data_IF_491432287825
#
_entry.id   IF_491432287825
#
_cell.length_a   1.000
_cell.length_b   1.000
_cell.length_c   1.000
_cell.angle_alpha   90.00
_cell.angle_beta   90.00
_cell.angle_gamma   90.00
#
_symmetry.space_group_name_H-M   'P 1'
#
loop_
_entity.id
_entity.type
_entity.pdbx_description
1 polymer ?
#
# COMPACT_ATOMS: atom_id res chain seq x y z
N UNK A 1 16.87 8.40 -15.68
CA UNK A 1 16.92 8.40 -16.96
C UNK A 1 17.45 6.95 -17.52
N UNK A 2 16.82 6.02 -17.79
CA UNK A 2 16.46 4.86 -18.61
C UNK A 2 18.02 5.31 -19.54
N UNK A 3 19.34 4.71 -19.68
CA UNK A 3 19.56 5.09 -20.86
C UNK A 3 19.07 4.08 -21.90
N UNK A 4 19.29 5.17 -23.23
CA UNK A 4 19.00 4.98 -24.24
C UNK A 4 19.71 3.48 -25.14
N UNK A 5 18.61 2.18 -25.04
CA UNK A 5 19.38 1.11 -25.59
C UNK A 5 19.45 1.59 -26.74
N UNK A 6 20.46 1.83 -27.16
CA UNK A 6 21.28 1.27 -28.56
C UNK A 6 20.20 0.28 -29.66
N UNK A 7 19.15 0.84 -30.23
CA UNK A 7 18.92 -0.10 -31.18
C UNK A 7 19.46 -0.92 -32.13
N UNK A 8 20.69 -1.24 -31.92
CA UNK A 8 21.54 -2.07 -32.59
C UNK A 8 22.37 -3.38 -31.86
N UNK A 9 22.32 -2.76 -30.47
CA UNK A 9 22.32 -4.25 -29.45
C UNK A 9 21.61 -5.05 -29.43
N UNK A 10 21.95 -6.55 -30.10
CA UNK A 10 20.60 -7.35 -29.14
C UNK A 10 20.42 -7.27 -27.76
N UNK A 11 19.46 -7.58 -27.64
CA UNK A 11 19.21 -7.55 -26.30
C UNK A 11 20.00 -9.12 -25.21
N UNK A 12 20.32 -8.98 -24.24
CA UNK A 12 21.09 -9.73 -23.40
C UNK A 12 19.93 -11.27 -23.38
N UNK A 13 18.65 -10.71 -23.33
CA UNK A 13 17.69 -11.82 -22.98
C UNK A 13 17.27 -12.47 -24.47
N UNK A 14 17.52 -12.14 -25.74
CA UNK A 14 16.95 -12.84 -26.59
C UNK A 14 18.08 -13.62 -26.82
N UNK A 15 19.55 -13.37 -26.62
CA UNK A 15 20.50 -14.56 -27.01
C UNK A 15 20.26 -15.21 -26.18
N UNK A 16 20.12 -15.23 -24.73
CA UNK A 16 19.51 -16.11 -23.66
C UNK A 16 18.78 -17.33 -24.37
N UNK A 17 17.70 -16.62 -24.63
CA UNK A 17 16.49 -17.58 -25.49
C UNK A 17 17.19 -18.42 -26.56
N UNK A 18 18.05 -17.72 -27.67
CA UNK A 18 18.79 -18.70 -28.82
C UNK A 18 19.60 -19.73 -28.20
N UNK A 19 19.87 -19.53 -27.14
CA UNK A 19 21.17 -20.82 -26.46
C UNK A 19 19.64 -21.81 -25.80
N UNK A 20 18.82 -21.58 -24.68
CA UNK A 20 18.19 -22.74 -24.43
C UNK A 20 17.48 -23.55 -24.96
N UNK A 21 17.09 -23.10 -26.44
CA UNK A 21 16.83 -24.10 -27.84
C UNK A 21 17.69 -24.82 -28.54
N UNK A 22 18.94 -23.91 -28.38
CA UNK A 22 20.39 -24.71 -29.19
C UNK A 22 20.36 -26.36 -29.46
N UNK A 23 19.91 -26.79 -28.05
CA UNK A 23 20.16 -28.03 -27.87
C UNK A 23 19.48 -29.05 -29.01
N UNK A 24 18.18 -28.62 -29.32
CA UNK A 24 16.86 -29.54 -29.85
C UNK A 24 17.88 -29.18 -31.21
N UNK A 25 18.07 -28.21 -31.74
CA UNK A 25 18.36 -27.56 -33.19
C UNK A 25 19.66 -28.29 -33.60
N UNK A 26 20.93 -28.77 -32.85
CA UNK A 26 22.17 -29.76 -32.96
C UNK A 26 21.44 -31.08 -32.98
N UNK A 27 20.34 -31.31 -32.09
CA UNK A 27 20.33 -32.69 -31.95
C UNK A 27 19.32 -33.11 -33.32
N UNK A 28 18.36 -32.34 -33.98
CA UNK A 28 18.16 -32.31 -35.44
C UNK A 28 18.57 -32.20 -36.58
N UNK A 29 20.02 -31.73 -36.49
CA UNK A 29 21.10 -31.53 -37.60
C UNK A 29 21.92 -32.80 -37.56
N UNK A 30 22.45 -33.49 -36.68
CA UNK A 30 23.21 -34.58 -36.55
C UNK A 30 21.84 -35.93 -37.24
N UNK A 31 20.88 -35.85 -36.95
CA UNK A 31 20.05 -37.00 -36.87
C UNK A 31 19.41 -36.78 -38.59
N UNK A 32 19.47 -35.50 -39.03
CA UNK A 32 18.62 -34.97 -40.20
C UNK A 32 19.70 -35.54 -41.23
N UNK A 33 20.88 -35.13 -40.88
CA UNK A 33 22.09 -35.13 -42.27
C UNK A 33 22.61 -36.71 -42.15
N UNK A 34 22.35 -37.35 -41.29
CA UNK A 34 22.60 -38.89 -41.13
C UNK A 34 21.01 -39.84 -41.88
N UNK A 35 20.44 -38.97 -41.64
CA UNK A 35 19.03 -39.76 -42.25
C UNK A 35 19.07 -39.06 -44.05
N UNK A 36 19.57 -38.21 -43.83
CA UNK A 36 19.76 -37.19 -45.67
C UNK A 36 20.82 -38.62 -46.37
N UNK A 37 22.32 -38.67 -45.38
CA UNK A 37 23.36 -39.25 -46.19
C UNK A 37 22.62 -40.77 -46.37
N UNK A 38 21.82 -41.63 -45.71
CA UNK A 38 21.74 -42.87 -45.29
C UNK A 38 20.96 -43.01 -46.73
N UNK A 39 19.38 -42.13 -47.20
CA UNK A 39 18.86 -41.94 -48.22
C UNK A 39 19.51 -41.49 -49.63
N UNK A 40 20.59 -40.58 -49.12
CA UNK A 40 21.10 -40.15 -50.59
C UNK A 40 22.40 -42.01 -50.80
N UNK A 41 22.64 -42.85 -50.22
CA UNK A 41 23.74 -43.37 -50.28
C UNK A 41 23.85 -44.26 -51.43
N UNK A 42 22.64 -44.59 -51.88
CA UNK A 42 22.99 -45.28 -52.94
C UNK A 42 23.02 -44.74 -54.57
N UNK A 43 22.60 -43.18 -54.60
CA UNK A 43 22.43 -42.45 -55.60
C UNK A 43 23.74 -41.73 -55.71
N UNK A 44 24.35 -41.02 -55.41
CA UNK A 44 25.27 -39.97 -54.80
C UNK A 44 26.39 -41.06 -54.20
N UNK A 45 27.52 -40.45 -54.74
CA UNK A 45 28.67 -40.76 -54.58
C UNK A 45 29.22 -41.14 -53.01
N UNK A 46 29.85 -41.78 -52.34
CA UNK A 46 30.03 -42.03 -50.67
C UNK A 46 31.38 -41.56 -50.97
N UNK A 47 32.25 -40.78 -51.36
CA UNK A 47 32.96 -39.83 -50.84
C UNK A 47 32.35 -38.33 -50.67
N UNK A 48 31.82 -37.89 -51.44
CA UNK A 48 31.10 -36.97 -51.06
C UNK A 48 29.89 -36.58 -49.99
N UNK A 49 29.63 -37.58 -50.31
CA UNK A 49 28.11 -38.19 -48.62
C UNK A 49 29.12 -37.68 -47.84
N UNK A 50 30.33 -38.50 -47.83
CA UNK A 50 31.01 -38.62 -46.11
C UNK A 50 31.53 -37.42 -46.16
N UNK A 51 32.47 -36.72 -46.78
CA UNK A 51 32.57 -35.62 -47.16
C UNK A 51 31.65 -34.31 -46.52
N UNK A 52 30.80 -34.26 -46.89
CA UNK A 52 29.18 -33.34 -46.65
C UNK A 52 28.94 -33.76 -45.08
N UNK A 53 29.02 -34.97 -44.48
CA UNK A 53 28.61 -35.34 -43.85
C UNK A 53 29.90 -35.16 -42.27
N UNK A 54 30.81 -35.05 -42.52
CA UNK A 54 32.41 -34.94 -41.84
C UNK A 54 32.26 -33.55 -41.41
N UNK A 55 31.89 -32.24 -42.59
CA UNK A 55 31.98 -31.52 -42.64
C UNK A 55 30.47 -30.71 -41.36
N UNK A 56 29.02 -31.35 -41.80
CA UNK A 56 28.20 -31.02 -41.11
C UNK A 56 28.55 -31.06 -39.39
N UNK A 57 29.13 -32.31 -39.44
CA UNK A 57 29.46 -32.84 -37.72
C UNK A 57 30.54 -31.57 -37.26
N UNK A 58 31.25 -31.58 -38.10
CA UNK A 58 32.29 -30.42 -37.30
C UNK A 58 31.96 -29.12 -37.33
N UNK A 59 30.86 -28.49 -37.93
CA UNK A 59 30.90 -27.17 -37.61
C UNK A 59 29.63 -27.10 -36.43
N UNK A 60 28.68 -28.51 -36.47
CA UNK A 60 27.73 -28.41 -35.36
C UNK A 60 28.70 -28.80 -34.56
N UNK A 61 29.56 -29.39 -34.22
CA UNK A 61 30.75 -29.71 -32.87
C UNK A 61 31.28 -28.73 -32.50
N UNK A 62 31.89 -27.44 -33.27
CA UNK A 62 32.07 -26.14 -32.93
C UNK A 62 31.16 -25.39 -32.34
N UNK A 63 30.11 -25.45 -33.17
CA UNK A 63 29.05 -24.94 -32.33
C UNK A 63 28.19 -25.37 -31.27
N UNK A 64 28.31 -25.95 -31.13
CA UNK A 64 28.21 -27.13 -29.56
C UNK A 64 28.96 -26.10 -28.69
N UNK A 65 30.46 -26.36 -28.76
CA UNK A 65 31.68 -25.77 -28.15
C UNK A 65 31.15 -24.29 -27.62
N UNK A 66 31.34 -23.51 -29.02
CA UNK A 66 30.81 -22.12 -28.19
C UNK A 66 29.42 -21.84 -27.46
N UNK A 67 28.62 -22.58 -27.17
CA UNK A 67 27.44 -22.21 -26.33
C UNK A 67 27.68 -23.24 -25.57
N UNK A 68 28.94 -24.15 -25.39
CA UNK A 68 29.03 -24.56 -23.90
C UNK A 68 29.80 -24.09 -23.27
N UNK A 69 30.90 -23.43 -24.35
CA UNK A 69 31.85 -22.50 -23.73
C UNK A 69 30.62 -21.02 -22.76
N UNK A 70 29.82 -20.92 -23.09
CA UNK A 70 29.20 -19.73 -22.69
C UNK A 70 28.49 -19.80 -21.43
N UNK A 71 28.05 -20.98 -21.55
CA UNK A 71 27.36 -21.47 -20.47
C UNK A 71 28.10 -22.25 -19.13
N UNK A 72 29.31 -22.43 -19.44
CA UNK A 72 30.16 -22.66 -18.37
C UNK A 72 31.18 -21.38 -17.43
N UNK A 73 31.69 -20.61 -18.52
CA UNK A 73 32.72 -19.92 -18.63
C UNK A 73 32.14 -18.14 -18.23
N UNK A 74 31.91 -18.20 -17.16
CA UNK A 74 31.36 -16.74 -16.23
C UNK A 74 30.30 -16.27 -17.40
N UNK A 75 29.13 -15.83 -16.66
CA UNK A 75 28.53 -14.66 -17.07
C UNK A 75 28.29 -12.95 -17.27
N UNK A 76 29.86 -13.00 -16.91
CA UNK A 76 30.28 -11.66 -16.30
C UNK A 76 31.92 -11.13 -16.87
N UNK A 77 32.33 -12.25 -18.01
CA UNK A 77 33.82 -11.77 -18.41
C UNK A 77 33.34 -11.87 -20.07
N UNK A 78 32.24 -12.16 -20.23
CA UNK A 78 32.11 -12.25 -21.95
C UNK A 78 31.57 -11.12 -22.86
N UNK A 79 32.12 -10.57 -23.80
CA UNK A 79 32.27 -9.45 -24.49
C UNK A 79 30.84 -9.66 -25.64
N UNK A 80 29.56 -9.59 -25.04
CA UNK A 80 28.29 -9.85 -25.78
C UNK A 80 28.42 -9.40 -27.29
N UNK A 81 28.73 -8.50 -27.80
CA UNK A 81 28.89 -8.07 -29.39
C UNK A 81 29.94 -9.07 -29.98
N UNK A 82 31.05 -9.52 -29.31
CA UNK A 82 31.49 -10.63 -29.90
C UNK A 82 30.99 -12.17 -30.19
N UNK A 83 30.04 -12.30 -28.89
CA UNK A 83 29.49 -13.76 -29.03
C UNK A 83 28.70 -13.74 -29.99
N UNK A 84 27.95 -12.84 -30.25
CA UNK A 84 26.75 -12.36 -31.15
C UNK A 84 27.07 -12.46 -32.36
N UNK A 85 28.27 -11.83 -33.23
CA UNK A 85 28.78 -12.71 -33.92
C UNK A 85 29.55 -13.95 -34.73
N UNK A 86 29.96 -14.65 -33.53
CA UNK A 86 30.54 -16.05 -33.60
C UNK A 86 29.20 -16.92 -33.43
N UNK A 87 28.35 -16.43 -33.39
CA UNK A 87 26.87 -17.62 -33.09
C UNK A 87 26.21 -17.36 -34.31
N UNK A 88 26.17 -15.99 -35.00
CA UNK A 88 25.84 -15.40 -36.31
C UNK A 88 26.57 -16.36 -37.30
N UNK A 89 28.45 -16.13 -37.23
CA UNK A 89 28.62 -16.93 -38.16
C UNK A 89 28.38 -18.31 -37.98
N UNK A 90 28.73 -19.06 -36.83
CA UNK A 90 28.38 -20.48 -37.05
C UNK A 90 27.03 -20.46 -37.36
N UNK A 91 26.03 -19.79 -36.76
CA UNK A 91 24.37 -20.54 -37.56
C UNK A 91 24.38 -19.92 -39.47
N UNK A 92 25.00 -19.05 -39.57
CA UNK A 92 25.23 -18.74 -40.52
C UNK A 92 25.99 -20.02 -41.95
N UNK A 93 27.30 -20.26 -41.42
CA UNK A 93 28.21 -21.64 -41.72
C UNK A 93 27.29 -22.95 -41.70
N UNK A 94 26.35 -23.49 -40.81
CA UNK A 94 25.45 -24.29 -40.91
C UNK A 94 24.34 -24.05 -42.17
N UNK A 95 23.55 -23.14 -42.41
CA UNK A 95 22.98 -22.85 -43.63
C UNK A 95 23.40 -22.86 -44.48
N UNK A 96 24.73 -22.34 -45.29
CA UNK A 96 25.56 -22.92 -46.13
C UNK A 96 25.71 -24.12 -46.60
N UNK A 97 26.03 -24.72 -45.15
CA UNK A 97 26.27 -26.73 -45.31
C UNK A 97 25.05 -27.15 -46.29
N UNK A 98 23.87 -26.91 -45.31
CA UNK A 98 22.67 -27.44 -45.75
C UNK A 98 22.11 -27.11 -47.04
N UNK A 99 22.48 -25.76 -47.27
CA UNK A 99 22.31 -25.26 -49.10
C UNK A 99 23.10 -26.05 -49.90
N UNK A 100 24.68 -25.94 -49.36
CA UNK A 100 25.27 -26.99 -50.55
C UNK A 100 24.74 -28.19 -50.55
N UNK A 101 24.35 -28.70 -49.68
CA UNK A 101 23.42 -30.32 -50.25
C UNK A 101 22.57 -30.08 -51.16
N UNK A 102 21.72 -29.04 -51.55
CA UNK A 102 20.94 -28.76 -53.20
C UNK A 102 21.91 -28.54 -54.13
N UNK A 103 23.50 -28.34 -53.93
CA UNK A 103 23.99 -28.25 -55.18
C UNK A 103 25.15 -29.79 -55.29
N UNK A 104 25.51 -30.04 -54.31
CA UNK A 104 26.20 -31.46 -53.96
C UNK A 104 25.59 -33.20 -53.93
N UNK A 105 24.45 -32.75 -52.93
CA UNK A 105 23.76 -33.35 -52.72
C UNK A 105 22.34 -33.86 -53.63
N UNK A 106 22.29 -33.35 -55.20
CA UNK A 106 21.35 -33.68 -55.67
C UNK A 106 21.64 -34.91 -56.88
N UNK A 107 20.43 -35.25 -56.63
CA UNK A 107 20.36 -36.52 -57.39
C UNK A 107 19.85 -36.43 -58.94
N UNK A 108 20.39 -35.80 -59.78
CA UNK A 108 20.04 -35.27 -60.89
C UNK A 108 18.90 -36.52 -61.70
N UNK A 109 18.86 -37.75 -61.23
CA UNK A 109 18.73 -38.92 -62.12
C UNK A 109 17.40 -39.18 -60.90
N UNK A 110 16.78 -38.92 -60.19
CA UNK A 110 15.90 -39.16 -59.35
C UNK A 110 15.33 -38.23 -58.81
N UNK A 111 13.77 -37.81 -59.02
CA UNK A 111 12.59 -36.36 -58.85
C UNK A 111 12.14 -37.14 -57.33
N UNK A 112 12.24 -38.53 -56.71
CA UNK A 112 11.60 -38.81 -55.54
C UNK A 112 13.29 -38.50 -54.10
N UNK A 113 14.42 -38.44 -55.28
CA UNK A 113 15.57 -37.93 -54.05
C UNK A 113 15.87 -36.37 -53.86
N UNK A 114 15.01 -36.14 -54.87
CA UNK A 114 15.16 -34.78 -55.03
C UNK A 114 14.38 -33.55 -54.00
N UNK A 115 12.64 -34.51 -53.69
CA UNK A 115 12.07 -34.14 -53.53
C UNK A 115 11.74 -34.46 -51.66
N UNK A 116 13.11 -35.86 -51.81
CA UNK A 116 13.36 -35.89 -50.08
C UNK A 116 14.00 -34.85 -49.74
N UNK A 117 14.92 -34.34 -50.26
CA UNK A 117 16.25 -32.85 -50.24
C UNK A 117 15.51 -31.68 -50.00
N UNK A 118 14.43 -31.56 -50.69
CA UNK A 118 13.43 -30.60 -50.27
C UNK A 118 12.80 -30.25 -49.13
N UNK A 119 12.03 -31.45 -48.95
CA UNK A 119 11.30 -32.13 -47.76
C UNK A 119 12.24 -31.39 -46.36
N UNK A 120 13.79 -32.00 -46.41
CA UNK A 120 14.57 -32.34 -45.32
C UNK A 120 15.06 -30.62 -45.14
N UNK A 121 15.06 -30.15 -46.36
CA UNK A 121 15.50 -28.68 -45.97
C UNK A 121 14.71 -27.68 -46.06
N UNK A 122 13.25 -27.88 -46.04
CA UNK A 122 12.56 -27.06 -45.80
C UNK A 122 12.04 -27.53 -44.52
N UNK A 123 11.72 -28.56 -44.13
CA UNK A 123 12.13 -28.85 -42.35
C UNK A 123 12.95 -28.26 -41.82
N UNK A 124 13.91 -28.07 -42.01
CA UNK A 124 15.66 -27.30 -41.31
C UNK A 124 14.86 -25.83 -41.54
N UNK A 125 14.60 -25.39 -42.27
CA UNK A 125 14.25 -23.56 -42.21
C UNK A 125 12.56 -23.98 -41.43
N UNK A 126 12.01 -24.11 -41.51
CA UNK A 126 10.51 -24.42 -39.98
C UNK A 126 11.15 -24.81 -39.13
N UNK A 127 12.22 -25.53 -38.52
CA UNK A 127 12.59 -25.38 -37.45
C UNK A 127 13.61 -24.34 -37.26
N UNK A 128 14.12 -23.62 -37.59
CA UNK A 128 14.40 -22.76 -37.59
C UNK A 128 13.87 -21.29 -37.29
N UNK A 129 12.60 -21.22 -38.32
CA UNK A 129 11.82 -20.19 -37.76
C UNK A 129 11.02 -20.39 -36.15
N UNK A 130 11.11 -21.71 -35.66
CA UNK A 130 11.03 -21.58 -34.63
C UNK A 130 12.07 -21.35 -33.20
N UNK A 131 12.65 -22.03 -33.50
CA UNK A 131 14.79 -22.20 -32.53
C UNK A 131 15.44 -20.39 -32.89
N UNK A 132 14.90 -19.27 -33.78
CA UNK A 132 15.60 -18.83 -34.00
C UNK A 132 14.66 -17.10 -34.60
N UNK A 133 13.47 -17.40 -34.37
CA UNK A 133 12.24 -16.21 -34.26
C UNK A 133 12.77 -15.20 -33.26
N UNK A 134 13.46 -15.68 -32.33
CA UNK A 134 13.84 -14.68 -31.65
C UNK A 134 14.97 -13.15 -31.71
N UNK A 135 15.51 -13.78 -33.27
CA UNK A 135 16.69 -12.79 -33.61
C UNK A 135 16.20 -13.29 -34.90
N UNK A 136 15.73 -12.10 -35.55
CA UNK A 136 15.67 -12.21 -37.04
C UNK A 136 16.66 -12.31 -38.03
N UNK A 137 17.96 -11.67 -37.55
CA UNK A 137 19.27 -11.82 -38.37
C UNK A 137 19.92 -13.10 -38.64
N UNK A 138 19.29 -14.29 -37.34
CA UNK A 138 19.95 -15.66 -36.90
C UNK A 138 19.10 -16.20 -38.07
N UNK A 139 17.66 -16.16 -37.90
CA UNK A 139 16.48 -16.90 -38.93
C UNK A 139 17.08 -16.42 -40.29
N UNK A 140 17.34 -15.39 -41.32
CA UNK A 140 18.06 -14.81 -42.60
C UNK A 140 19.51 -15.78 -42.57
N UNK A 141 20.16 -15.79 -41.51
CA UNK A 141 21.31 -16.04 -41.59
C UNK A 141 21.60 -17.70 -42.33
N UNK A 142 20.73 -18.42 -41.43
CA UNK A 142 20.32 -19.56 -41.59
C UNK A 142 19.20 -20.42 -42.73
N UNK A 143 18.22 -19.43 -42.97
CA UNK A 143 17.65 -19.51 -43.85
C UNK A 143 17.75 -19.41 -45.79
N UNK A 144 18.49 -18.35 -45.52
CA UNK A 144 18.54 -17.62 -47.39
C UNK A 144 19.47 -18.63 -47.71
N UNK A 145 20.99 -18.81 -47.12
CA UNK A 145 21.91 -19.78 -47.93
C UNK A 145 21.19 -21.23 -47.89
N UNK A 146 20.45 -21.92 -47.18
CA UNK A 146 19.45 -23.31 -46.56
C UNK A 146 19.06 -23.43 -48.37
N UNK A 147 18.00 -22.68 -48.47
CA UNK A 147 17.03 -22.98 -49.64
C UNK A 147 17.44 -22.17 -51.03
N UNK A 148 18.48 -20.87 -50.92
CA UNK A 148 18.18 -20.45 -52.36
C UNK A 148 19.01 -21.08 -53.32
N UNK A 149 20.38 -22.25 -52.65
CA UNK A 149 20.84 -23.14 -53.92
C UNK A 149 19.91 -23.62 -54.46
N UNK A 150 18.70 -24.82 -53.92
CA UNK A 150 18.24 -25.37 -54.49
C UNK A 150 17.02 -25.03 -55.52
N UNK A 151 16.29 -23.70 -54.70
CA UNK A 151 14.94 -22.92 -55.57
C UNK A 151 15.61 -22.36 -56.65
N UNK A 152 17.42 -21.83 -56.99
CA UNK A 152 17.09 -21.13 -57.95
C UNK A 152 17.63 -22.65 -58.99
N UNK A 153 18.18 -23.76 -58.41
CA UNK A 153 18.45 -24.85 -59.32
C UNK A 153 17.27 -25.66 -59.73
N UNK A 154 16.06 -25.71 -59.01
CA UNK A 154 14.69 -25.76 -59.61
C UNK A 154 14.00 -25.16 -60.94
N UNK A 155 14.74 -23.94 -60.49
CA UNK A 155 13.93 -22.63 -61.53
C UNK A 155 15.33 -22.92 -63.36
N UNK A 156 16.28 -23.68 -62.63
CA UNK A 156 17.04 -23.55 -63.81
C UNK A 156 17.11 -24.74 -64.76
N UNK A 157 16.68 -25.95 -63.81
CA UNK A 157 16.03 -26.89 -64.78
C UNK A 157 14.91 -27.12 -65.39
N UNK A 158 13.67 -25.93 -65.29
CA UNK A 158 12.88 -25.36 -66.40
C UNK A 158 11.59 -26.55 -66.88
N UNK A 159 11.92 -27.85 -66.50
CA UNK A 159 10.79 -28.73 -66.86
C UNK A 159 9.20 -28.36 -65.60
N UNK A 160 7.91 -28.68 -65.66
CA UNK A 160 6.99 -28.27 -64.86
C UNK A 160 6.92 -28.88 -63.60
N UNK A 161 7.76 -30.17 -63.19
CA UNK A 161 7.44 -30.58 -62.28
C UNK A 161 9.10 -29.64 -61.08
N UNK A 162 10.15 -29.43 -61.87
CA UNK A 162 10.99 -28.96 -61.03
C UNK A 162 10.56 -27.09 -60.78
N UNK A 163 10.11 -26.89 -61.63
CA UNK A 163 9.02 -25.25 -61.50
C UNK A 163 8.21 -25.57 -60.61
N UNK A 164 7.49 -26.28 -60.62
CA UNK A 164 6.66 -26.93 -59.52
C UNK A 164 7.08 -26.94 -57.94
N UNK A 165 8.12 -27.78 -58.12
CA UNK A 165 8.72 -28.08 -56.73
C UNK A 165 9.58 -26.68 -56.67
N UNK A 166 9.99 -25.85 -57.20
CA UNK A 166 10.57 -24.32 -57.07
C UNK A 166 9.95 -23.26 -56.46
N UNK A 167 8.92 -23.47 -56.90
CA UNK A 167 7.04 -22.23 -56.45
C UNK A 167 7.09 -22.98 -55.29
N UNK A 168 6.78 -24.10 -54.85
CA UNK A 168 6.31 -24.51 -53.65
C UNK A 168 7.24 -24.38 -52.64
N UNK A 169 8.73 -24.59 -53.02
CA UNK A 169 9.47 -24.35 -52.08
C UNK A 169 10.06 -22.94 -51.80
N UNK A 170 9.71 -21.97 -52.83
CA UNK A 170 9.68 -20.46 -52.37
C UNK A 170 8.40 -20.34 -51.21
N UNK A 171 7.36 -20.50 -52.00
CA UNK A 171 6.25 -20.02 -51.00
C UNK A 171 5.87 -20.80 -49.81
N UNK A 172 6.85 -21.84 -49.45
CA UNK A 172 6.64 -21.96 -47.98
C UNK A 172 7.82 -21.71 -47.73
N UNK A 173 9.15 -20.96 -47.93
CA UNK A 173 10.07 -19.75 -47.17
C UNK A 173 9.30 -18.83 -47.06
N UNK A 174 8.75 -18.23 -47.62
CA UNK A 174 7.83 -17.28 -47.40
C UNK A 174 7.04 -17.23 -46.65
N UNK A 175 6.09 -18.67 -46.34
CA UNK A 175 5.31 -19.03 -45.13
C UNK A 175 6.03 -18.85 -43.83
N UNK A 176 7.32 -19.57 -44.04
CA UNK A 176 8.04 -19.77 -42.84
C UNK A 176 8.66 -18.39 -42.18
N UNK A 177 9.43 -17.36 -43.27
CA UNK A 177 9.26 -15.97 -43.12
C UNK A 177 8.01 -15.16 -42.20
N UNK A 178 6.98 -14.76 -43.03
CA UNK A 178 5.93 -14.23 -41.90
C UNK A 178 5.55 -15.28 -40.30
N UNK A 179 5.76 -16.54 -40.58
CA UNK A 179 5.71 -17.42 -38.73
C UNK A 179 7.12 -16.91 -37.78
N UNK A 180 8.06 -16.87 -38.88
CA UNK A 180 9.40 -16.60 -38.03
C UNK A 180 8.99 -14.75 -37.65
N UNK A 181 8.34 -14.09 -38.36
CA UNK A 181 8.16 -12.45 -37.76
C UNK A 181 6.79 -12.55 -37.16
N UNK A 182 6.36 -13.26 -37.03
CA UNK A 182 5.02 -13.28 -36.23
C UNK A 182 5.46 -14.00 -34.76
N UNK A 183 6.17 -15.14 -34.42
CA UNK A 183 7.26 -15.26 -33.28
C UNK A 183 7.76 -14.12 -32.41
N UNK A 184 8.40 -13.32 -33.04
CA UNK A 184 9.48 -12.57 -33.29
C UNK A 184 8.53 -11.61 -32.36
N UNK A 185 7.67 -11.05 -33.35
CA UNK A 185 6.62 -9.93 -32.04
C UNK A 185 5.71 -10.53 -31.50
N UNK A 186 5.33 -11.74 -31.46
CA UNK A 186 5.20 -12.36 -29.77
C UNK A 186 6.31 -12.42 -28.92
N UNK A 187 7.38 -12.93 -28.93
CA UNK A 187 8.81 -13.25 -27.66
C UNK A 187 9.09 -11.38 -27.57
N UNK A 188 9.39 -10.71 -28.55
CA UNK A 188 9.43 -9.21 -28.23
C UNK A 188 8.19 -8.47 -27.37
N UNK A 189 6.82 -8.85 -27.42
CA UNK A 189 6.05 -8.76 -26.83
C UNK A 189 6.04 -9.08 -25.39
N UNK A 190 6.09 -10.09 -25.14
CA UNK A 190 6.41 -11.10 -23.39
C UNK A 190 7.66 -10.64 -23.46
N UNK A 191 8.94 -9.95 -23.63
CA UNK A 191 9.82 -9.20 -22.78
C UNK A 191 9.00 -7.80 -22.34
N UNK A 192 8.59 -7.32 -23.14
CA UNK A 192 8.37 -5.64 -22.74
C UNK A 192 7.03 -6.17 -21.63
N UNK A 193 6.28 -6.78 -21.88
CA UNK A 193 5.36 -7.09 -20.66
C UNK A 193 5.59 -8.00 -19.18
N UNK A 194 6.40 -8.74 -19.25
CA UNK A 194 7.30 -9.15 -17.75
C UNK A 194 7.95 -7.92 -17.82
N UNK A 195 8.48 -7.13 -18.05
CA UNK A 195 9.84 -5.96 -17.51
C UNK A 195 8.79 -4.68 -17.10
N UNK A 196 7.46 -4.45 -17.74
CA UNK A 196 6.37 -3.38 -16.99
C UNK A 196 5.58 -4.16 -15.90
N UNK A 197 5.57 -5.73 -15.90
CA UNK A 197 5.14 -6.17 -14.87
C UNK A 197 6.27 -6.54 -13.48
N UNK A 198 7.57 -6.31 -13.91
CA UNK A 198 8.53 -6.31 -12.58
C UNK A 198 7.97 -5.00 -12.23
N UNK A 199 8.09 -3.72 -12.97
CA UNK A 199 8.11 -2.68 -12.41
C UNK A 199 6.57 -2.14 -11.73
N UNK A 200 5.64 -3.06 -12.16
CA UNK A 200 4.94 -2.23 -10.94
C UNK A 200 4.41 -3.63 -9.63
N UNK A 201 5.31 -4.54 -10.06
CA UNK A 201 5.26 -5.50 -8.61
C UNK A 201 5.97 -4.17 -7.69
N UNK A 202 7.15 -4.06 -8.05
CA UNK A 202 8.00 -3.31 -7.13
C UNK A 202 7.35 -1.99 -6.74
N UNK A 203 6.76 -1.02 -8.02
CA UNK A 203 5.68 0.05 -7.21
C UNK A 203 4.63 -0.51 -6.37
N UNK A 204 3.85 -1.90 -6.45
CA UNK A 204 2.93 -2.25 -5.96
C UNK A 204 3.57 -2.66 -4.50
N UNK A 205 4.69 -2.98 -4.45
CA UNK A 205 5.52 -3.73 -3.07
C UNK A 205 6.07 -2.40 -2.34
N UNK A 206 6.46 -1.22 -2.78
CA UNK A 206 6.67 0.09 -2.46
C UNK A 206 5.47 0.83 -1.55
N UNK A 207 3.82 0.34 -2.23
CA UNK A 207 2.74 1.17 -1.84
C UNK A 207 2.02 0.59 -0.18
N UNK A 208 2.83 -0.97 -0.33
CA UNK A 208 2.30 -2.40 -0.03
C UNK A 208 3.66 -1.66 1.73
N UNK A 209 4.34 -1.59 1.48
CA UNK A 209 5.24 -1.17 2.75
C UNK A 209 5.12 0.28 3.78
N UNK A 210 4.77 1.30 2.48
CA UNK A 210 4.36 2.79 2.90
C UNK A 210 3.39 2.76 3.84
N UNK A 211 2.06 1.57 3.57
CA UNK A 211 0.57 1.60 3.98
C UNK A 211 0.75 0.62 5.44
N UNK A 212 1.44 0.18 4.98
CA UNK A 212 2.63 -1.15 6.65
C UNK A 212 2.61 -0.03 7.75
N UNK A 213 3.33 0.80 7.29
CA UNK A 213 4.33 2.06 7.91
C UNK A 213 2.95 2.92 9.02
N UNK A 214 2.14 3.70 7.85
CA UNK A 214 0.94 4.32 7.93
C UNK A 214 -0.21 3.28 9.13
N UNK A 215 -0.16 2.41 8.84
CA UNK A 215 -1.21 1.60 9.98
C UNK A 215 -0.88 1.30 11.22
N UNK A 216 0.60 1.58 11.43
CA UNK A 216 1.05 1.03 12.57
C UNK A 216 1.44 2.23 13.28
N UNK A 217 1.54 3.37 12.88
CA UNK A 217 1.59 5.12 13.34
C UNK A 217 0.03 4.68 13.90
N UNK A 218 -1.28 4.82 12.68
CA UNK A 218 -2.64 4.62 13.18
C UNK A 218 -2.93 4.19 14.58
N UNK A 219 -2.40 2.92 14.47
CA UNK A 219 -2.70 1.59 15.67
C UNK A 219 -2.07 2.17 16.76
N UNK A 220 -0.99 3.10 16.82
CA UNK A 220 -0.32 3.61 17.82
C UNK A 220 -1.17 4.89 18.56
N UNK A 221 -1.72 5.62 17.33
CA UNK A 221 -2.06 6.90 17.78
C UNK A 221 -3.62 6.64 18.27
N UNK A 222 -4.29 5.19 17.95
CA UNK A 222 -5.53 5.21 18.25
C UNK A 222 -5.36 4.79 20.23
N UNK A 223 -4.61 3.71 20.25
CA UNK A 223 -4.26 3.64 21.50
C UNK A 223 -3.63 4.33 22.20
N UNK A 224 -2.87 5.28 22.42
CA UNK A 224 -3.10 6.21 23.45
C UNK A 224 -4.16 7.80 23.57
N UNK A 225 -4.91 7.79 22.11
CA UNK A 225 -5.97 8.36 22.82
C UNK A 225 -7.29 7.21 23.49
N UNK A 226 -7.05 6.36 22.87
CA UNK A 226 -7.47 5.13 24.23
C UNK A 226 -7.32 5.21 25.59
N UNK A 227 -6.22 5.31 26.06
CA UNK A 227 -5.68 5.14 27.15
C UNK A 227 -6.12 6.59 27.38
N UNK A 228 -5.54 8.16 27.03
CA UNK A 228 -6.27 9.02 27.57
C UNK A 228 -7.52 9.12 27.82
N UNK A 229 -8.18 8.82 27.03
CA UNK A 229 -10.11 8.38 27.21
C UNK A 229 -10.44 8.34 28.65
N UNK A 230 -9.97 6.96 28.64
CA UNK A 230 -9.91 5.43 29.86
C UNK A 230 -9.36 6.90 31.01
N UNK A 231 -8.60 7.28 30.90
CA UNK A 231 -7.84 8.18 32.34
C UNK A 231 -9.26 8.99 31.91
N UNK A 232 -9.12 10.34 31.10
CA UNK A 232 -10.16 11.33 31.16
C UNK A 232 -11.67 10.83 32.08
N UNK A 233 -12.23 9.73 31.81
CA UNK A 233 -13.19 9.46 32.10
C UNK A 233 -13.24 9.15 33.33
N UNK A 234 -12.32 8.14 34.26
CA UNK A 234 -11.69 8.31 35.28
C UNK A 234 -11.91 9.36 36.26
N UNK A 235 -11.02 10.49 35.90
CA UNK A 235 -11.01 11.92 36.95
C UNK A 235 -12.79 11.98 36.82
N UNK A 236 -13.07 12.06 35.47
CA UNK A 236 -14.26 12.89 35.42
C UNK A 236 -15.31 12.06 36.47
N UNK A 237 -15.17 10.82 36.24
CA UNK A 237 -16.50 9.84 37.15
C UNK A 237 -15.72 10.57 38.98
N UNK A 238 -14.40 10.32 39.25
CA UNK A 238 -14.12 10.73 40.87
C UNK A 238 -14.43 12.05 40.72
N UNK A 239 -14.42 13.48 39.97
CA UNK A 239 -14.59 14.59 40.40
C UNK A 239 -16.44 14.92 40.34
N UNK A 240 -16.77 14.48 39.73
CA UNK A 240 -18.09 13.93 39.38
C UNK A 240 -18.74 13.47 40.71
N UNK A 241 -17.72 12.64 41.29
CA UNK A 241 -18.52 11.83 42.95
C UNK A 241 -18.29 13.00 43.96
N UNK A 242 -17.01 13.38 43.98
CA UNK A 242 -16.37 14.76 44.82
C UNK A 242 -17.61 15.89 44.69
N UNK A 243 -17.59 16.28 43.86
CA UNK A 243 -18.44 17.47 43.39
C UNK A 243 -20.08 17.24 44.01
N UNK A 244 -20.43 15.98 43.77
CA UNK A 244 -21.96 15.62 44.18
C UNK A 244 -22.07 15.36 45.57
N UNK A 245 -21.28 15.06 46.39
CA UNK A 245 -20.75 14.77 47.83
C UNK A 245 -21.07 16.09 48.45
N UNK A 246 -19.88 16.58 47.40
CA UNK A 246 -19.81 18.52 47.98
C UNK A 246 -21.64 19.42 48.19
N UNK A 247 -21.67 19.44 46.81
CA UNK A 247 -23.45 20.05 46.91
C UNK A 247 -24.21 19.37 47.49
N UNK A 248 -24.49 17.97 48.09
CA UNK A 248 -25.11 17.65 49.16
C UNK A 248 -25.27 17.90 50.57
N UNK A 249 -23.40 17.88 50.77
CA UNK A 249 -23.55 18.42 51.76
C UNK A 249 -23.58 20.53 52.33
N UNK A 250 -23.51 20.99 51.29
CA UNK A 250 -24.28 22.58 50.92
C UNK A 250 -25.59 22.50 50.76
N UNK A 251 -25.87 21.80 49.97
CA UNK A 251 -27.56 21.47 50.04
C UNK A 251 -28.22 21.05 51.95
N UNK A 252 -27.27 20.33 52.77
CA UNK A 252 -27.65 20.47 53.88
C UNK A 252 -27.74 21.33 54.83
N UNK A 253 -26.17 21.45 54.63
CA UNK A 253 -25.70 23.48 55.64
C UNK A 253 -26.87 24.71 55.40
N UNK A 254 -26.87 24.64 53.87
CA UNK A 254 -28.12 25.72 53.78
C UNK A 254 -29.59 25.41 54.65
N UNK A 255 -30.28 24.14 54.24
CA UNK A 255 -30.97 23.88 54.81
C UNK A 255 -31.02 24.20 56.35
N UNK A 256 -29.79 23.52 57.11
CA UNK A 256 -29.90 23.79 58.86
C UNK A 256 -29.50 25.17 58.79
N UNK A 257 -28.99 26.03 58.08
CA UNK A 257 -29.15 27.05 58.54
C UNK A 257 -30.46 28.10 58.10
N UNK A 258 -31.08 27.32 57.38
CA UNK A 258 -32.44 28.18 57.05
C UNK A 258 -33.42 27.66 58.62
N UNK A 259 -33.52 26.51 58.70
CA UNK A 259 -34.58 26.03 60.06
C UNK A 259 -33.86 26.94 61.39
N UNK A 260 -32.68 27.21 61.42
CA UNK A 260 -32.08 28.21 62.39
C UNK A 260 -32.70 29.47 62.59
N UNK A 261 -32.20 30.07 61.30
CA UNK A 261 -32.97 31.42 60.82
C UNK A 261 -34.36 31.69 61.22
N UNK A 262 -35.17 30.44 60.84
CA UNK A 262 -36.81 30.53 61.18
C UNK A 262 -36.73 30.46 62.31
N UNK A 263 -36.11 29.19 63.33
CA UNK A 263 -36.60 28.93 64.60
C UNK A 263 -36.06 30.27 65.40
N UNK A 264 -35.34 31.42 64.93
CA UNK A 264 -34.44 32.73 65.75
C UNK A 264 -35.83 33.90 65.37
N UNK A 265 -36.52 33.79 64.07
CA UNK A 265 -38.04 34.38 63.96
C UNK A 265 -38.68 34.09 64.31
N UNK A 266 -38.99 32.63 64.70
CA UNK A 266 -40.15 32.77 65.38
C UNK A 266 -39.78 32.70 67.01
N UNK A 267 -39.30 32.89 67.54
CA UNK A 267 -38.33 33.17 68.90
C UNK A 267 -38.63 34.70 69.11
N UNK A 268 -37.95 35.53 67.91
CA UNK A 268 -38.15 37.01 68.43
C UNK A 268 -39.83 37.72 68.16
N UNK A 269 -40.26 36.58 67.22
CA UNK A 269 -42.00 36.69 66.83
C UNK A 269 -42.63 36.27 68.52
N UNK A 270 -42.61 35.49 69.23
CA UNK A 270 -43.22 35.08 70.24
C UNK A 270 -42.62 36.05 71.34
N UNK A 271 -41.35 36.18 71.37
CA UNK A 271 -41.14 37.31 72.64
C UNK A 271 -41.75 38.54 72.56
N UNK A 272 -41.48 39.57 70.57
CA UNK A 272 -42.38 40.62 70.78
C UNK A 272 -44.10 40.01 71.17
N UNK A 273 -44.83 39.03 70.37
CA UNK A 273 -45.96 38.79 70.75
C UNK A 273 -46.30 38.75 72.40
N UNK A 274 -45.73 37.84 73.37
CA UNK A 274 -45.61 37.82 74.75
C UNK A 274 -45.31 39.59 75.16
N UNK A 275 -44.42 39.97 74.76
CA UNK A 275 -43.80 41.56 75.56
C UNK A 275 -45.37 42.13 75.45
N UNK A 276 -46.12 42.45 73.61
CA UNK A 276 -47.37 43.31 73.52
C UNK A 276 -48.32 42.65 74.44
N UNK A 277 -48.43 41.75 74.72
CA UNK A 277 -49.93 41.34 74.84
C UNK A 277 -49.74 41.15 76.84
N UNK A 278 -48.62 41.27 77.73
CA UNK A 278 -48.76 41.37 79.35
C UNK A 278 -49.55 42.32 79.34
N UNK A 279 -50.64 42.40 80.10
CA UNK A 279 -51.68 43.66 80.51
C UNK A 279 -50.69 44.10 81.86
N UNK A 280 -49.49 44.11 81.89
CA UNK A 280 -48.96 45.25 82.63
C UNK A 280 -47.46 46.27 81.40
N UNK A 281 -47.39 47.11 81.72
CA UNK A 281 -46.95 48.44 81.15
C UNK A 281 -45.26 48.04 81.15
N UNK A 282 -44.34 47.11 80.49
CA UNK A 282 -43.04 46.96 80.74
C UNK A 282 -42.73 48.53 79.72
N UNK A 283 -41.57 48.73 80.08
CA UNK A 283 -40.84 49.70 80.15
C UNK A 283 -39.56 49.31 80.47
N UNK A 284 -38.26 49.98 79.53
CA UNK A 284 -37.11 49.80 79.63
C UNK A 284 -36.45 51.44 79.47
N UNK A 285 -35.68 51.59 80.61
CA UNK A 285 -34.35 53.06 80.64
C UNK A 285 -33.26 52.48 80.38
N UNK A 286 -32.37 53.45 79.81
CA UNK A 286 -31.08 53.59 79.79
C UNK A 286 -30.61 54.02 81.35
N UNK A 287 -29.31 53.45 81.93
CA UNK A 287 -28.79 53.81 83.20
C UNK A 287 -29.03 55.57 83.61
N UNK A 288 -29.20 56.30 82.94
CA UNK A 288 -29.95 57.90 83.01
C UNK A 288 -31.37 58.02 83.23
N UNK A 289 -31.52 56.82 83.23
CA UNK A 289 -33.23 56.80 83.63
C UNK A 289 -33.98 57.21 82.63
N UNK A 290 -33.69 57.48 81.37
CA UNK A 290 -34.57 57.89 80.16
C UNK A 290 -35.45 56.48 79.44
N UNK A 291 -36.47 56.38 79.56
CA UNK A 291 -37.40 55.26 78.69
C UNK A 291 -36.74 55.16 77.00
N UNK A 292 -35.87 53.71 77.29
CA UNK A 292 -35.40 53.54 75.87
C UNK A 292 -36.80 52.43 75.12
N UNK A 293 -38.06 51.90 75.55
CA UNK A 293 -38.59 50.67 74.84
C UNK A 293 -39.80 50.96 76.14
N UNK A 294 -41.23 51.19 75.61
CA UNK A 294 -42.06 51.04 75.79
C UNK A 294 -43.24 49.70 75.86
N UNK A 295 -44.36 49.05 76.17
CA UNK A 295 -45.02 48.08 75.63
C UNK A 295 -45.87 48.82 75.12
N UNK A 296 -46.82 48.48 74.01
CA UNK A 296 -48.10 49.17 73.45
C UNK A 296 -49.07 49.10 74.85
N UNK A 297 -49.49 48.27 75.29
CA UNK A 297 -50.13 48.37 76.76
C UNK A 297 -50.31 49.70 77.24
N UNK A 298 -49.10 50.25 77.38
CA UNK A 298 -49.02 51.67 78.33
C UNK A 298 -50.20 52.79 77.33
N UNK A 299 -50.92 52.24 75.77
CA UNK A 299 -51.71 53.10 75.13
C UNK A 299 -53.01 52.47 75.69
N UNK A 300 -53.55 51.55 76.46
CA UNK A 300 -54.36 51.11 77.32
C UNK A 300 -54.59 51.06 78.80
N UNK A 301 -53.86 51.58 79.25
CA UNK A 301 -53.63 51.14 80.81
C UNK A 301 -53.43 52.59 81.28
N UNK A 302 -52.54 54.28 80.45
CA UNK A 302 -52.16 55.29 80.52
C UNK A 302 -52.91 56.02 79.54
N UNK A 303 -53.26 56.79 79.05
CA UNK A 303 -53.74 57.92 77.85
C UNK A 303 -52.39 58.93 77.62
N UNK A 304 -51.43 58.03 76.91
CA UNK A 304 -50.07 57.84 76.86
C UNK A 304 -50.03 57.27 75.91
N UNK A 305 -49.12 57.78 74.78
CA UNK A 305 -49.07 57.00 73.38
C UNK A 305 -47.57 56.47 73.21
N UNK A 306 -46.97 55.59 72.79
CA UNK A 306 -45.64 55.23 73.37
C UNK A 306 -44.70 56.41 72.98
N UNK A 307 -44.57 57.05 71.98
CA UNK A 307 -44.13 57.99 71.25
C UNK A 307 -43.67 59.15 72.09
N UNK A 308 -45.10 58.89 72.85
CA UNK A 308 -44.63 60.74 73.83
C UNK A 308 -44.27 60.25 75.09
N UNK A 309 -43.61 59.37 75.20
CA UNK A 309 -43.05 58.70 76.60
C UNK A 309 -41.83 57.93 76.00
N UNK A 310 -41.13 57.16 75.32
CA UNK A 310 -40.10 56.76 74.76
C UNK A 310 -39.25 58.55 74.80
N UNK A 311 -37.68 58.14 75.06
CA UNK A 311 -36.45 59.41 75.07
C UNK A 311 -36.74 60.30 76.44
N UNK A 312 -37.86 60.33 76.90
CA UNK A 312 -38.32 60.98 78.09
C UNK A 312 -37.92 60.22 79.50
N UNK A 313 -37.67 61.06 80.59
CA UNK A 313 -37.34 60.67 81.72
C UNK A 313 -37.99 60.15 82.96
N UNK A 314 -38.07 58.88 83.17
CA UNK A 314 -39.44 58.50 83.72
C UNK A 314 -39.94 58.92 84.85
N UNK A 315 -39.47 60.02 85.35
CA UNK A 315 -39.81 60.54 86.71
C UNK A 315 -40.95 61.39 86.01
N UNK A 316 -40.82 62.10 85.19
CA UNK A 316 -41.98 62.76 84.28
C UNK A 316 -42.95 62.01 84.29
N UNK A 317 -43.33 61.27 84.49
CA UNK A 317 -44.42 60.17 84.66
C UNK A 317 -45.21 59.75 85.88
N UNK A 318 -44.44 60.14 87.12
CA UNK A 318 -44.48 59.79 88.40
C UNK A 318 -45.52 61.00 89.08
N UNK A 319 -46.74 60.87 89.69
CA UNK A 319 -47.49 61.70 90.78
C UNK A 319 -46.00 62.29 91.74
N UNK A 320 -46.26 63.48 91.57
CA UNK A 320 -44.99 64.53 92.92
C UNK A 320 -44.90 63.71 94.27
N UNK A 321 -45.91 62.89 95.06
CA UNK A 321 -45.99 63.27 96.06
C UNK A 321 -45.29 61.54 96.52
N UNK A 322 -45.00 60.37 95.34
CA UNK A 322 -44.63 59.26 95.13
C UNK A 322 -42.98 59.67 94.80
N UNK A 323 -42.30 60.80 93.67
CA UNK A 323 -41.20 60.84 93.15
C UNK A 323 -40.55 60.46 94.17
N UNK A 324 -40.22 61.13 95.49
CA UNK A 324 -39.16 60.56 96.91
C UNK A 324 -38.72 59.14 97.19
N UNK A 325 -40.08 58.98 97.02
CA UNK A 325 -39.78 56.87 97.31
C UNK A 325 -39.41 55.92 96.00
N UNK A 326 -39.92 56.54 94.94
CA UNK A 326 -39.84 55.68 93.32
C UNK A 326 -38.18 55.88 93.30
N UNK A 327 -37.71 57.28 93.06
CA UNK A 327 -36.22 57.83 92.68
C UNK A 327 -35.09 57.04 93.77
N UNK A 328 -35.24 57.06 95.05
CA UNK A 328 -35.07 56.41 96.41
C UNK A 328 -34.54 54.56 95.75
N UNK A 329 -35.79 54.32 95.34
CA UNK A 329 -35.94 52.78 95.19
C UNK A 329 -35.21 52.50 93.51
N UNK A 330 -35.29 53.19 92.40
CA UNK A 330 -34.65 53.15 91.29
C UNK A 330 -33.21 52.79 91.52
N UNK A 331 -32.72 54.27 92.00
CA UNK A 331 -31.19 54.35 92.42
C UNK A 331 -30.90 52.78 93.36
N UNK A 332 -31.49 52.28 94.05
CA UNK A 332 -31.11 51.07 95.05
C UNK A 332 -31.40 49.74 94.16
N UNK A 333 -32.27 49.74 93.38
CA UNK A 333 -31.91 48.76 91.98
C UNK A 333 -30.84 48.86 91.33
N UNK A 334 -30.73 49.87 90.84
CA UNK A 334 -29.72 50.23 89.87
C UNK A 334 -28.02 49.99 90.51
N UNK A 335 -28.02 50.10 91.62
CA UNK A 335 -27.20 49.74 92.23
C UNK A 335 -26.42 48.31 92.87
N UNK A 336 -27.44 47.41 92.07
CA UNK A 336 -27.40 46.04 92.70
C UNK A 336 -27.20 45.26 91.14
N UNK A 337 -27.66 45.65 89.92
CA UNK A 337 -27.19 45.09 88.54
C UNK A 337 -25.84 45.31 88.39
#
# INVERSE_FOLDING_TARGET
>A
MPAVQDANRPDADLIRQLLKHAPIGIAATLLNSSILVFIQWRVISHSVLLIWLGAITFVTCVRYGLIYRVHRLLPHQYDPSRFYTQLLVGIGLSGTLWGSAGIFLFATNSITHQAFLAFVLGGMVAGAAGTFSAVMRAFFAFSVPTLTPLIMRFFLLGDEFHLAMGGMTLLFWIMMFFTAKRLNATTLAIFRLNASLAEAMEHAEAINEELKLEIQERIKVEEELRRHREHLSEMVAERTAELTAANAQLINEVEERKRAQEAQRKSEEKYRHLVENVSDVIYATDKDGIITYVSPTVESLSNYQPAQILGRHFTEFIHPADLATVTSSYERVDSIA
#
